data_IF_864054666213
#
_entry.id   IF_864054666213
#
_cell.length_a   1.000
_cell.length_b   1.000
_cell.length_c   1.000
_cell.angle_alpha   90.00
_cell.angle_beta   90.00
_cell.angle_gamma   90.00
#
_symmetry.space_group_name_H-M   'P 1'
#
loop_
_entity.id
_entity.type
_entity.pdbx_description
1 polymer ?
#
# COMPACT_ATOMS: atom_id res chain seq x y z
N UNK A 1 4.63 -14.09 -2.71
CA UNK A 1 5.74 -13.63 -3.73
C UNK A 1 5.14 -12.10 -3.68
N UNK A 2 6.26 -11.13 -3.69
CA UNK A 2 6.24 -9.70 -3.85
C UNK A 2 6.28 -9.30 -5.09
N UNK A 3 5.08 -8.61 -6.03
CA UNK A 3 5.27 -8.50 -7.18
C UNK A 3 5.65 -6.92 -7.16
N UNK A 4 6.61 -6.55 -7.64
CA UNK A 4 7.83 -5.07 -7.54
C UNK A 4 7.04 -4.46 -8.63
N UNK A 5 7.37 -4.99 -9.73
CA UNK A 5 6.87 -4.84 -11.28
C UNK A 5 5.70 -4.60 -11.33
N UNK A 6 4.44 -5.27 -10.95
CA UNK A 6 2.98 -5.41 -11.11
C UNK A 6 2.45 -3.67 -10.13
N UNK A 7 3.29 -3.48 -9.11
CA UNK A 7 2.91 -2.50 -7.99
C UNK A 7 2.84 -1.17 -8.78
N UNK A 8 4.59 -1.13 -9.21
CA UNK A 8 4.85 0.05 -9.75
C UNK A 8 4.35 0.30 -10.67
N UNK A 9 3.94 -0.53 -11.93
CA UNK A 9 3.15 -0.48 -13.21
C UNK A 9 1.83 0.09 -13.06
N UNK A 10 0.88 -0.56 -12.23
CA UNK A 10 -0.65 0.04 -11.46
C UNK A 10 -0.45 1.52 -10.78
N UNK A 11 0.73 1.79 -10.18
CA UNK A 11 0.54 3.19 -9.81
C UNK A 11 0.99 4.56 -10.43
N UNK A 12 1.97 4.14 -11.54
CA UNK A 12 2.13 4.29 -12.76
C UNK A 12 1.02 4.89 -13.53
N UNK A 13 0.56 3.95 -14.03
CA UNK A 13 -0.78 3.67 -14.86
C UNK A 13 -1.69 4.91 -14.19
N UNK A 14 -1.78 4.77 -12.68
CA UNK A 14 -3.12 5.89 -12.15
C UNK A 14 -2.44 7.35 -12.64
N UNK A 15 -1.27 7.19 -12.35
CA UNK A 15 -0.66 8.76 -11.95
C UNK A 15 -0.74 9.46 -13.49
N UNK A 16 -0.83 8.52 -14.73
CA UNK A 16 -0.72 8.95 -16.18
C UNK A 16 -1.27 9.81 -16.43
N UNK A 17 -2.94 9.62 -16.25
CA UNK A 17 -3.95 10.64 -16.54
C UNK A 17 -3.91 11.95 -15.24
N UNK A 18 -3.05 11.23 -14.34
CA UNK A 18 -3.19 13.42 -13.57
C UNK A 18 -3.03 14.25 -14.06
N UNK A 19 -3.98 15.66 -13.94
CA UNK A 19 -3.11 16.79 -14.20
C UNK A 19 -1.97 17.54 -13.44
N UNK A 20 -1.36 16.57 -12.32
CA UNK A 20 -0.69 16.97 -11.53
C UNK A 20 0.83 17.37 -11.85
N UNK A 21 1.44 18.21 -11.78
CA UNK A 21 2.88 19.09 -12.93
C UNK A 21 4.32 18.31 -12.22
N UNK A 22 4.04 17.42 -10.83
CA UNK A 22 4.78 16.41 -10.34
C UNK A 22 4.47 15.53 -10.27
N UNK A 23 4.55 14.03 -10.83
CA UNK A 23 3.84 12.70 -10.32
C UNK A 23 5.08 12.09 -9.80
N UNK A 24 5.00 11.55 -8.68
CA UNK A 24 5.84 10.59 -7.77
C UNK A 24 5.28 9.58 -7.44
N UNK A 25 5.93 8.58 -7.78
CA UNK A 25 5.82 7.08 -6.77
C UNK A 25 6.63 6.77 -5.85
N UNK A 26 6.66 6.69 -4.23
CA UNK A 26 7.19 6.19 -3.35
C UNK A 26 6.91 4.49 -3.68
N UNK A 27 7.90 3.72 -3.65
CA UNK A 27 7.84 2.50 -3.68
C UNK A 27 9.04 1.88 -2.34
N UNK A 28 8.20 1.04 -1.82
CA UNK A 28 8.80 0.69 0.23
C UNK A 28 8.73 -0.98 -0.31
N UNK A 29 9.70 -1.27 0.03
CA UNK A 29 9.88 -2.85 0.05
C UNK A 29 11.08 -3.44 0.97
N UNK A 30 11.51 -4.41 1.36
CA UNK A 30 12.21 -5.69 1.57
C UNK A 30 13.41 -6.08 0.56
N UNK A 31 13.26 -5.72 -0.47
CA UNK A 31 14.43 -5.90 -1.40
C UNK A 31 13.81 -7.31 -2.57
N UNK A 32 12.80 -8.27 -1.67
CA UNK A 32 12.95 -9.61 -2.34
C UNK A 32 11.80 -9.38 -3.62
N UNK A 33 12.05 -9.45 -4.52
CA UNK A 33 10.82 -9.69 -5.84
C UNK A 33 10.49 -11.19 -6.06
N UNK A 34 9.79 -11.82 -5.12
CA UNK A 34 9.73 -13.22 -5.68
C UNK A 34 8.19 -13.47 -6.33
N UNK A 35 7.74 -12.92 -6.93
CA UNK A 35 6.84 -12.86 -8.40
C UNK A 35 6.73 -11.74 -8.99
N UNK A 36 6.02 -12.04 -10.40
CA UNK A 36 5.25 -11.36 -11.22
C UNK A 36 5.53 -11.29 -12.59
N UNK A 37 4.66 -10.96 -13.69
CA UNK A 37 4.50 -10.57 -15.00
C UNK A 37 5.57 -9.96 -15.81
N UNK A 38 5.65 -8.61 -15.22
CA UNK A 38 6.43 -7.55 -15.88
C UNK A 38 7.77 -7.06 -14.38
N UNK A 39 8.74 -6.90 -14.76
CA UNK A 39 10.20 -6.64 -14.27
C UNK A 39 9.88 -5.65 -13.61
N UNK A 40 10.58 -5.00 -12.66
CA UNK A 40 10.95 -3.82 -11.93
C UNK A 40 11.80 -3.25 -12.42
N UNK A 41 12.03 -3.46 -13.67
CA UNK A 41 13.33 -2.43 -14.35
C UNK A 41 12.52 -2.12 -15.46
N UNK A 42 11.59 -2.91 -16.16
CA UNK A 42 10.51 -2.57 -17.27
C UNK A 42 9.44 -1.54 -16.60
N UNK A 43 8.82 -1.50 -15.14
CA UNK A 43 8.09 -0.84 -15.01
C UNK A 43 8.93 0.64 -14.49
N UNK A 44 10.16 0.74 -13.97
CA UNK A 44 10.58 1.52 -14.18
C UNK A 44 11.32 2.74 -15.69
N UNK A 45 11.34 1.75 -16.80
CA UNK A 45 11.47 2.32 -18.13
C UNK A 45 9.99 2.77 -18.60
N UNK A 46 9.14 2.20 -17.57
CA UNK A 46 7.66 2.89 -18.41
C UNK A 46 7.43 3.95 -17.55
N UNK A 47 7.87 4.18 -16.15
CA UNK A 47 7.77 5.40 -15.35
C UNK A 47 8.33 6.60 -15.83
N UNK A 48 9.70 6.57 -16.23
CA UNK A 48 10.67 7.45 -16.51
C UNK A 48 10.16 7.76 -17.93
N UNK A 49 9.44 6.93 -18.78
CA UNK A 49 8.59 7.56 -20.23
C UNK A 49 7.54 8.39 -19.96
N UNK A 50 6.88 8.43 -18.48
CA UNK A 50 5.61 8.58 -18.22
C UNK A 50 5.77 10.24 -17.01
N UNK A 51 7.41 10.38 -17.35
CA UNK A 51 7.84 11.46 -16.59
C UNK A 51 7.57 11.67 -14.64
N UNK A 52 7.31 10.01 -14.30
CA UNK A 52 7.21 9.53 -13.18
C UNK A 52 8.44 9.28 -12.72
N UNK A 53 8.94 9.97 -11.20
CA UNK A 53 9.64 10.03 -10.66
C UNK A 53 9.52 8.78 -9.67
N UNK A 54 10.05 8.11 -9.55
CA UNK A 54 10.55 6.76 -8.19
C UNK A 54 11.29 7.19 -7.25
N UNK A 55 11.19 7.12 -6.23
CA UNK A 55 11.76 7.25 -4.90
C UNK A 55 11.67 5.60 -4.25
N UNK A 56 12.85 4.99 -4.16
CA UNK A 56 12.55 3.66 -3.18
C UNK A 56 13.05 3.92 -1.88
N UNK A 57 12.72 2.49 -0.87
CA UNK A 57 12.69 2.40 0.78
C UNK A 57 12.81 1.38 0.21
N UNK A 58 14.37 0.82 0.89
CA UNK A 58 14.68 -0.36 1.30
C UNK A 58 14.15 -0.09 2.85
N UNK A 59 13.55 -1.28 3.22
CA UNK A 59 13.34 -1.58 4.58
C UNK A 59 13.98 -2.88 5.21
N UNK A 60 14.89 -2.91 5.56
CA UNK A 60 15.60 -4.46 6.47
C UNK A 60 16.59 -3.52 7.31
N UNK A 61 17.32 -4.90 8.11
CA UNK A 61 19.05 -4.77 9.15
C UNK A 61 19.42 -5.59 7.89
N UNK A 62 20.90 -5.15 7.66
CA UNK A 62 21.62 -6.04 7.32
C UNK A 62 22.00 -6.91 8.85
N UNK A 63 22.40 -8.47 8.13
CA UNK A 63 23.36 -9.19 8.94
C UNK A 63 22.54 -10.86 8.90
N UNK A 64 23.25 -11.30 10.03
CA UNK A 64 22.68 -12.39 10.81
C UNK A 64 20.84 -12.28 11.48
N UNK A 65 20.06 -13.03 10.74
CA UNK A 65 18.57 -12.83 10.87
C UNK A 65 18.38 -14.19 12.11
N UNK A 66 17.49 -14.80 12.85
CA UNK A 66 17.55 -16.14 12.94
C UNK A 66 16.03 -15.93 12.28
N UNK A 67 16.13 -16.92 10.96
CA UNK A 67 15.14 -17.09 10.26
C UNK A 67 14.63 -18.42 10.73
N UNK A 68 13.02 -19.10 10.30
CA UNK A 68 12.73 -20.43 10.13
C UNK A 68 13.27 -20.91 9.16
N UNK A 69 14.12 -22.10 9.53
CA UNK A 69 14.88 -22.58 8.86
C UNK A 69 14.42 -24.00 8.02
N UNK A 70 13.62 -25.25 8.72
CA UNK A 70 13.39 -25.88 8.72
C UNK A 70 11.83 -26.02 9.74
N UNK A 71 10.89 -27.14 9.08
CA UNK A 71 9.47 -27.60 10.23
C UNK A 71 9.73 -28.89 10.61
N UNK A 72 10.25 -28.47 11.97
CA UNK A 72 10.05 -29.79 12.59
C UNK A 72 8.45 -30.86 12.71
N UNK A 73 8.71 -32.43 12.60
CA UNK A 73 7.54 -32.77 12.41
C UNK A 73 6.88 -32.77 13.88
N UNK A 74 7.01 -32.26 15.01
CA UNK A 74 6.23 -31.62 16.19
C UNK A 74 5.42 -30.42 15.58
N UNK A 75 5.85 -29.41 14.68
CA UNK A 75 5.26 -28.42 13.91
C UNK A 75 5.68 -27.08 14.39
N UNK A 76 6.68 -27.23 15.11
CA UNK A 76 7.47 -25.90 15.63
C UNK A 76 8.48 -25.38 14.11
N UNK A 77 9.31 -24.35 14.21
CA UNK A 77 10.36 -24.39 13.61
C UNK A 77 11.84 -23.28 14.50
N UNK A 78 12.55 -25.16 13.68
CA UNK A 78 14.05 -24.52 13.86
C UNK A 78 14.31 -23.25 12.89
N UNK A 79 14.70 -22.30 14.10
CA UNK A 79 15.48 -20.87 13.23
C UNK A 79 17.06 -21.30 13.24
N UNK A 80 17.44 -21.39 11.91
CA UNK A 80 19.05 -20.85 11.72
C UNK A 80 19.05 -19.45 11.38
N UNK A 81 21.24 -19.27 11.61
CA UNK A 81 21.11 -18.17 11.34
C UNK A 81 21.50 -17.71 9.57
N UNK A 82 20.83 -16.87 9.06
CA UNK A 82 20.36 -16.57 7.81
C UNK A 82 21.05 -15.25 7.58
N UNK A 83 22.39 -15.40 6.61
CA UNK A 83 22.79 -14.11 5.84
C UNK A 83 21.62 -13.71 5.40
N UNK A 84 21.04 -12.68 5.27
CA UNK A 84 20.19 -11.65 4.55
C UNK A 84 21.10 -10.44 3.95
N UNK A 85 21.71 -11.04 2.80
CA UNK A 85 22.00 -10.20 1.68
C UNK A 85 20.81 -9.23 1.23
N UNK A 86 20.83 -7.74 1.56
CA UNK A 86 19.39 -7.35 1.14
C UNK A 86 20.40 -6.36 -0.38
N UNK A 87 19.72 -7.13 -1.13
CA UNK A 87 20.22 -6.93 -2.89
C UNK A 87 19.53 -5.54 -3.19
N UNK A 88 19.97 -3.93 -2.39
CA UNK A 88 19.34 -3.10 -2.76
C UNK A 88 19.66 -2.37 -4.19
N UNK A 89 20.38 -3.31 -4.78
CA UNK A 89 20.89 -2.53 -6.13
C UNK A 89 19.96 -2.08 -7.57
N UNK A 90 19.01 -3.23 -7.17
CA UNK A 90 17.88 -2.90 -8.35
C UNK A 90 17.38 -1.93 -8.17
N UNK A 91 17.03 -1.47 -6.72
CA UNK A 91 16.27 -0.38 -6.08
C UNK A 91 16.77 0.80 -6.38
N UNK A 92 18.64 1.02 -6.53
CA UNK A 92 18.96 1.88 -6.83
C UNK A 92 19.35 2.46 -8.04
N UNK A 93 19.42 1.42 -9.21
CA UNK A 93 18.93 1.10 -10.64
C UNK A 93 17.74 1.78 -10.77
N UNK A 94 16.33 1.92 -10.20
CA UNK A 94 14.84 1.96 -10.36
C UNK A 94 15.42 3.43 -10.00
N UNK A 95 15.74 3.99 -9.22
CA UNK A 95 15.69 5.30 -8.74
C UNK A 95 16.40 6.22 -9.52
N UNK A 96 17.66 5.80 -9.75
CA UNK A 96 18.21 6.15 -10.90
C UNK A 96 17.21 6.60 -12.38
N UNK A 97 17.52 5.95 -12.76
CA UNK A 97 16.51 5.34 -14.20
C UNK A 97 15.45 6.74 -14.33
N UNK A 98 14.64 6.85 -12.98
CA UNK A 98 13.61 7.86 -12.80
C UNK A 98 13.80 8.86 -12.49
N UNK A 99 14.86 9.40 -12.31
CA UNK A 99 15.47 10.67 -11.45
C UNK A 99 15.16 10.70 -9.90
N UNK A 100 14.73 10.12 -9.39
CA UNK A 100 14.69 9.92 -7.79
C UNK A 100 15.41 9.28 -7.33
N UNK A 101 15.43 9.06 -5.77
CA UNK A 101 16.41 8.53 -4.71
C UNK A 101 15.88 7.52 -4.43
N UNK A 102 17.11 6.52 -4.16
CA UNK A 102 16.93 5.71 -3.04
C UNK A 102 17.26 5.64 -1.74
N UNK A 103 16.80 5.39 -0.85
CA UNK A 103 16.85 5.44 0.84
C UNK A 103 17.09 4.23 1.27
N UNK A 104 17.22 4.20 2.69
CA UNK A 104 17.35 2.98 4.02
C UNK A 104 16.60 3.02 4.64
N UNK A 105 15.33 2.66 5.72
CA UNK A 105 14.67 2.63 6.75
C UNK A 105 14.88 1.41 7.46
N UNK A 106 15.53 2.23 8.50
CA UNK A 106 15.62 0.87 9.71
C UNK A 106 14.74 0.82 10.70
N UNK A 107 14.08 1.90 11.14
CA UNK A 107 13.31 2.34 12.32
C UNK A 107 11.79 3.04 11.00
N UNK A 108 10.74 3.25 12.15
CA UNK A 108 9.67 4.53 11.87
C UNK A 108 10.14 5.41 11.51
N UNK A 109 11.39 6.31 12.67
CA UNK A 109 11.61 7.65 12.31
C UNK A 109 12.32 8.20 11.36
N UNK A 110 13.27 7.01 10.71
CA UNK A 110 13.69 7.03 9.68
C UNK A 110 13.15 7.24 8.16
N UNK A 111 11.73 6.29 8.31
CA UNK A 111 10.82 6.13 7.44
C UNK A 111 10.15 7.41 7.09
N UNK A 112 9.79 8.68 8.78
CA UNK A 112 9.03 9.95 8.81
C UNK A 112 10.16 10.73 8.02
N UNK A 113 11.25 10.77 8.36
CA UNK A 113 12.39 11.49 7.88
C UNK A 113 12.42 11.38 6.33
N UNK A 114 12.44 10.59 5.44
CA UNK A 114 12.87 9.57 4.31
C UNK A 114 11.15 10.58 3.81
N UNK A 115 10.39 10.96 4.18
CA UNK A 115 9.02 11.56 3.80
C UNK A 115 9.30 12.68 3.71
N UNK A 116 9.51 13.21 4.74
CA UNK A 116 9.75 14.45 4.93
C UNK A 116 10.82 15.39 4.00
N UNK A 117 11.76 14.90 3.71
CA UNK A 117 12.62 15.30 2.53
C UNK A 117 12.15 14.93 1.31
N UNK A 118 11.34 13.64 1.10
CA UNK A 118 11.20 13.61 -0.76
C UNK A 118 9.90 15.17 -0.46
N UNK A 119 8.74 15.05 0.78
CA UNK A 119 7.95 16.53 0.37
C UNK A 119 8.41 18.34 0.11
N UNK A 120 9.73 17.77 0.76
CA UNK A 120 10.79 19.53 0.31
C UNK A 120 10.76 19.27 -0.76
N UNK A 121 11.61 18.21 -1.24
CA UNK A 121 11.67 17.75 -2.77
C UNK A 121 11.01 18.07 -4.25
N UNK A 122 9.72 17.54 -3.31
CA UNK A 122 8.65 17.52 -4.34
C UNK A 122 7.23 18.62 -4.36
N UNK A 123 8.10 19.59 -3.33
CA UNK A 123 6.72 20.49 -3.01
C UNK A 123 5.74 21.37 -4.32
N UNK A 124 4.51 20.32 -4.08
CA UNK A 124 3.41 20.70 -5.26
C UNK A 124 2.24 20.26 -4.25
N UNK A 125 1.42 20.87 -4.64
CA UNK A 125 -0.08 21.04 -3.79
C UNK A 125 -0.64 19.69 -3.66
N UNK A 126 -0.61 19.22 -2.49
CA UNK A 126 -0.99 17.56 -2.73
C UNK A 126 -2.43 17.37 -2.57
N UNK A 127 -3.09 17.31 -3.45
CA UNK A 127 -3.81 17.19 -2.97
C UNK A 127 -4.13 15.23 -3.07
N UNK A 128 -4.63 15.03 -1.72
CA UNK A 128 -3.79 13.74 -1.10
C UNK A 128 -5.09 12.63 -1.85
N UNK A 129 -5.06 12.08 -2.19
CA UNK A 129 -6.34 11.17 -2.43
C UNK A 129 -5.43 9.69 -1.90
N UNK A 130 -5.63 9.80 -0.89
CA UNK A 130 -5.39 8.61 0.69
C UNK A 130 -6.37 7.58 0.01
N UNK A 131 -6.11 6.67 -0.82
CA UNK A 131 -7.27 5.49 -1.34
C UNK A 131 -7.21 5.06 -0.25
N UNK A 132 -7.98 4.74 1.12
CA UNK A 132 -7.89 3.79 2.25
C UNK A 132 -9.00 3.22 1.62
N UNK A 133 -9.76 1.59 1.63
CA UNK A 133 -10.23 0.97 1.07
C UNK A 133 -11.20 0.50 1.90
N UNK A 134 -11.85 1.38 3.06
CA UNK A 134 -12.65 0.93 4.09
C UNK A 134 -13.70 0.69 3.78
N UNK A 135 -14.04 -1.02 3.68
CA UNK A 135 -15.80 -1.84 3.66
C UNK A 135 -16.66 -1.13 4.36
N UNK A 136 -17.29 -0.83 4.15
CA UNK A 136 -18.25 0.00 5.03
C UNK A 136 -19.27 -0.64 5.76
N UNK A 137 -19.47 -1.54 6.55
CA UNK A 137 -20.33 -2.49 6.76
C UNK A 137 -21.81 -1.90 7.60
N UNK A 138 -21.96 -0.41 7.08
CA UNK A 138 -22.81 0.28 7.99
C UNK A 138 -24.57 0.07 7.73
N UNK A 139 -24.33 0.04 6.00
CA UNK A 139 -25.55 -0.32 5.29
C UNK A 139 -26.87 -1.11 5.75
N UNK A 140 -26.52 -2.14 5.99
CA UNK A 140 -27.25 -3.38 6.93
C UNK A 140 -27.75 -2.78 8.13
N UNK A 141 -27.16 -2.26 9.34
CA UNK A 141 -27.40 -2.06 10.32
C UNK A 141 -28.52 -0.74 10.15
N UNK A 142 -28.52 -0.01 9.25
CA UNK A 142 -29.26 1.12 8.68
C UNK A 142 -30.55 0.44 8.15
N UNK A 143 -30.72 -0.74 7.10
CA UNK A 143 -31.57 -1.61 6.50
C UNK A 143 -32.77 -2.00 7.49
N UNK A 144 -31.91 -2.44 8.78
CA UNK A 144 -33.14 -3.15 9.73
C UNK A 144 -33.68 -1.79 10.02
N UNK A 145 -32.88 -0.57 10.97
CA UNK A 145 -33.06 0.81 11.46
C UNK A 145 -34.54 1.10 11.02
N UNK A 146 -34.03 1.20 9.71
CA UNK A 146 -35.85 1.76 8.90
C UNK A 146 -36.99 0.69 8.72
N UNK A 147 -36.65 -0.59 8.40
CA UNK A 147 -37.90 -1.33 8.42
C UNK A 147 -38.51 -1.61 9.92
N UNK A 148 -37.46 -1.76 10.80
CA UNK A 148 -38.27 -1.34 12.73
C UNK A 148 -38.77 -0.08 12.67
N UNK A 149 -38.64 1.16 12.31
CA UNK A 149 -39.78 2.01 11.61
C UNK A 149 -40.79 2.46 11.44
N UNK A 150 -40.62 1.62 9.85
CA UNK A 150 -41.77 1.40 9.20
C UNK A 150 -42.98 0.90 9.73
N UNK A 151 -42.42 -0.46 10.46
CA UNK A 151 -43.04 -1.30 10.89
C UNK A 151 -43.71 -0.59 12.66
N UNK A 152 -43.29 0.05 13.49
CA UNK A 152 -43.66 0.97 14.53
C UNK A 152 -44.84 1.98 13.78
N UNK A 153 -44.90 2.74 12.86
CA UNK A 153 -45.64 3.37 11.68
C UNK A 153 -46.74 2.58 11.62
N UNK A 154 -46.62 1.51 11.14
CA UNK A 154 -47.79 0.62 10.22
C UNK A 154 -48.51 0.00 11.41
N UNK A 155 -48.03 -0.24 12.89
CA UNK A 155 -48.55 -0.61 13.92
C UNK A 155 -49.52 0.34 14.92
N UNK A 156 -48.72 1.73 14.73
CA UNK A 156 -49.55 2.73 15.60
C UNK A 156 -50.97 2.92 14.62
N UNK A 157 -50.73 2.96 13.01
CA UNK A 157 -51.84 3.30 12.34
C UNK A 157 -52.75 2.20 12.46
N UNK A 158 -52.50 0.90 12.64
CA UNK A 158 -53.57 -0.14 12.82
C UNK A 158 -54.30 -0.57 14.38
N UNK A 159 -52.95 0.24 15.29
CA UNK A 159 -53.83 0.06 16.60
C UNK A 159 -54.52 1.50 17.14
N UNK A 160 -54.42 2.54 16.02
CA UNK A 160 -55.64 3.67 16.33
C UNK A 160 -56.73 3.54 15.80
N UNK A 161 -56.87 2.28 14.70
CA UNK A 161 -58.01 1.82 13.84
C UNK A 161 -59.02 1.46 14.38
N UNK A 162 -58.70 0.52 15.59
CA UNK A 162 -59.35 -0.62 16.73
C UNK A 162 -59.71 -0.24 17.57
N UNK A 163 -59.51 1.38 18.26
CA UNK A 163 -60.27 1.51 19.61
C UNK A 163 -60.91 3.11 19.19
N UNK A 164 -62.13 2.93 18.16
CA UNK A 164 -63.40 3.66 17.86
C UNK A 164 -64.00 2.65 17.54
N UNK A 165 -64.86 1.71 18.29
CA UNK A 165 -66.36 1.88 18.27
C UNK A 165 -67.27 3.11 19.01
#
# INVERSE_FOLDING_TARGET
GTAIGMGLATAVNRLKDSPSRSKIVILLTDGENNAGYISPMQAAEIAQTLGVRVYTVGIGTEGIVMSPAQRLPDGSYAFAPRHMTFDTDLLRQIAELTNGKFYRAYSERDLEGIYAEIDRLEKTKIEVSTVRRTTDYFHWLVGVAVVFLLLEILGRWWLLRTVTP
#
